data_IF_088549631412
#
_entry.id   IF_088549631412
#
_cell.length_a   1.000
_cell.length_b   1.000
_cell.length_c   1.000
_cell.angle_alpha   90.00
_cell.angle_beta   90.00
_cell.angle_gamma   90.00
#
_symmetry.space_group_name_H-M   'P 1'
#
loop_
_entity.id
_entity.type
_entity.pdbx_description
1 polymer ?
#
# COMPACT_ATOMS: atom_id res chain seq x y z
N UNK A 1 14.14 -23.16 4.06
CA UNK A 1 14.96 -23.25 5.63
C UNK A 1 15.38 -24.46 6.32
N UNK A 2 14.87 -25.14 6.60
CA UNK A 2 15.19 -26.38 7.50
C UNK A 2 16.20 -27.25 6.82
N UNK A 3 15.88 -28.04 5.45
CA UNK A 3 17.20 -28.40 4.65
C UNK A 3 18.47 -27.80 4.46
N UNK A 4 18.15 -26.32 4.76
CA UNK A 4 19.42 -25.44 4.45
C UNK A 4 20.40 -25.78 5.88
N UNK A 5 19.63 -26.35 6.84
CA UNK A 5 20.10 -26.18 8.28
C UNK A 5 20.78 -27.69 8.13
N UNK A 6 20.83 -28.64 7.28
CA UNK A 6 20.95 -29.88 7.14
C UNK A 6 20.21 -31.32 8.43
N UNK A 7 19.26 -30.40 8.16
CA UNK A 7 17.43 -31.48 9.47
C UNK A 7 17.89 -32.40 9.09
N UNK A 8 17.63 -33.63 9.23
CA UNK A 8 16.75 -34.66 8.87
C UNK A 8 15.10 -34.81 8.41
N UNK A 9 14.97 -35.68 7.17
CA UNK A 9 13.35 -35.57 6.73
C UNK A 9 12.50 -35.56 7.97
N UNK A 10 12.89 -36.65 9.02
CA UNK A 10 12.07 -36.66 10.10
C UNK A 10 11.65 -35.82 10.90
N UNK A 11 13.00 -34.88 11.27
CA UNK A 11 12.98 -33.28 11.91
C UNK A 11 12.18 -32.28 10.95
N UNK A 12 12.42 -32.14 10.18
CA UNK A 12 11.86 -31.39 8.45
C UNK A 12 10.42 -31.34 8.76
N UNK A 13 9.78 -32.79 9.06
CA UNK A 13 8.31 -33.07 8.66
C UNK A 13 7.85 -32.59 10.29
N UNK A 14 8.33 -33.11 11.39
CA UNK A 14 7.90 -32.58 12.89
C UNK A 14 7.85 -31.29 12.96
N UNK A 15 8.92 -30.59 12.62
CA UNK A 15 9.00 -29.01 12.51
C UNK A 15 8.01 -28.00 12.10
N UNK A 16 7.94 -28.76 10.80
CA UNK A 16 6.79 -27.80 9.73
C UNK A 16 5.67 -28.07 10.01
N UNK A 17 5.41 -29.57 10.76
CA UNK A 17 3.82 -29.87 10.86
C UNK A 17 3.18 -29.14 12.20
N UNK A 18 4.52 -28.64 13.38
CA UNK A 18 4.50 -28.15 14.81
C UNK A 18 3.99 -26.50 13.96
N UNK A 19 4.61 -26.39 13.11
CA UNK A 19 4.90 -24.44 12.27
C UNK A 19 3.26 -24.16 12.03
N UNK A 20 2.60 -25.37 11.37
CA UNK A 20 1.70 -25.25 10.47
C UNK A 20 0.20 -24.71 11.69
N UNK A 21 0.65 -26.21 12.52
CA UNK A 21 -1.05 -26.07 13.39
C UNK A 21 -0.45 -24.88 14.54
N UNK A 22 0.74 -24.41 14.98
CA UNK A 22 0.67 -23.28 15.79
C UNK A 22 0.46 -21.85 15.43
N UNK A 23 0.91 -21.74 13.97
CA UNK A 23 0.37 -20.67 12.91
C UNK A 23 -1.29 -20.76 11.84
N UNK A 24 -1.59 -21.77 12.57
CA UNK A 24 -3.25 -22.15 11.90
C UNK A 24 -3.59 -22.08 10.52
N UNK A 25 -2.01 -22.81 9.73
CA UNK A 25 -2.02 -22.77 8.85
C UNK A 25 -2.47 -24.10 7.74
N UNK A 26 -3.09 -25.02 8.27
CA UNK A 26 -3.49 -26.40 7.89
C UNK A 26 -4.34 -26.04 6.81
N UNK A 27 -5.49 -25.65 6.77
CA UNK A 27 -6.28 -24.99 5.63
C UNK A 27 -5.55 -24.42 4.27
N UNK A 28 -4.44 -24.13 3.82
CA UNK A 28 -3.46 -23.75 3.58
C UNK A 28 -1.85 -24.49 3.14
N UNK A 29 -1.68 -25.88 3.40
CA UNK A 29 -1.10 -26.67 3.46
C UNK A 29 -0.32 -26.97 1.68
N UNK A 30 -1.51 -27.15 1.31
CA UNK A 30 -1.40 -28.06 -0.17
C UNK A 30 -1.84 -26.71 -1.14
N UNK A 31 -2.15 -25.45 -0.59
CA UNK A 31 -1.88 -24.25 -1.92
C UNK A 31 -0.79 -23.84 -1.84
N UNK A 32 -0.79 -23.14 -3.47
CA UNK A 32 0.66 -22.73 -4.17
C UNK A 32 0.54 -21.09 -3.35
N UNK A 33 2.31 -21.03 -3.03
CA UNK A 33 2.22 -19.82 -2.29
C UNK A 33 2.14 -18.35 -3.16
N UNK A 34 1.38 -18.51 -4.29
CA UNK A 34 1.82 -17.90 -5.28
C UNK A 34 -0.03 -17.76 -4.74
N UNK A 35 -0.67 -17.92 -4.76
CA UNK A 35 -2.27 -17.77 -5.03
C UNK A 35 -2.63 -17.54 -3.58
N UNK A 36 -1.51 -17.55 -2.61
CA UNK A 36 -1.69 -16.89 -1.09
C UNK A 36 -2.06 -15.63 -0.80
N UNK A 37 -3.05 -15.11 -0.22
CA UNK A 37 -3.17 -13.61 0.38
C UNK A 37 -1.88 -13.09 0.95
N UNK A 38 -1.96 -11.94 0.91
CA UNK A 38 -0.51 -11.04 1.93
C UNK A 38 -0.60 -11.47 2.88
N UNK A 39 -1.60 -11.23 3.76
CA UNK A 39 -1.44 -12.31 5.17
C UNK A 39 -1.48 -13.91 5.00
N UNK A 40 -1.83 -14.36 4.44
CA UNK A 40 -1.99 -15.47 4.27
C UNK A 40 -0.31 -16.03 4.11
N UNK A 41 0.70 -15.20 3.20
CA UNK A 41 2.09 -15.23 2.67
C UNK A 41 2.71 -14.83 3.66
N UNK A 42 2.37 -13.91 4.48
CA UNK A 42 3.47 -13.01 5.79
C UNK A 42 3.36 -14.48 7.14
N UNK A 43 2.06 -15.23 7.32
CA UNK A 43 2.05 -16.26 8.34
C UNK A 43 2.95 -17.34 8.00
N UNK A 44 3.07 -17.85 6.27
CA UNK A 44 3.61 -18.92 5.82
C UNK A 44 4.94 -18.34 6.35
N UNK A 45 5.26 -17.27 6.15
CA UNK A 45 6.51 -16.82 5.79
C UNK A 45 7.37 -16.68 7.29
N UNK A 46 6.20 -16.56 8.42
CA UNK A 46 6.69 -16.60 10.06
C UNK A 46 6.89 -17.96 10.15
N UNK A 47 6.03 -18.78 9.70
CA UNK A 47 5.60 -20.03 9.94
C UNK A 47 7.45 -20.78 9.67
N UNK A 48 7.99 -20.37 8.17
CA UNK A 48 9.27 -20.65 7.74
C UNK A 48 10.01 -20.46 8.89
N UNK A 49 10.27 -19.76 9.43
CA UNK A 49 11.02 -19.27 10.53
C UNK A 49 10.60 -19.66 11.80
N UNK A 50 9.68 -19.91 12.44
CA UNK A 50 8.99 -20.69 13.21
C UNK A 50 9.71 -22.56 13.59
N UNK A 51 9.26 -23.13 12.72
CA UNK A 51 10.14 -24.23 12.24
C UNK A 51 11.52 -24.84 12.24
N UNK A 52 12.43 -23.42 12.25
CA UNK A 52 14.02 -23.53 12.79
C UNK A 52 14.39 -23.17 13.94
N UNK A 53 12.68 -22.77 15.18
CA UNK A 53 13.33 -22.42 16.34
C UNK A 53 14.31 -21.71 16.63
N UNK A 54 13.97 -20.31 16.37
CA UNK A 54 15.14 -19.45 16.53
C UNK A 54 15.02 -18.78 17.83
N UNK A 55 15.68 -18.09 18.73
CA UNK A 55 15.82 -17.68 19.90
C UNK A 55 15.28 -16.32 19.64
N UNK A 56 15.08 -15.44 18.86
CA UNK A 56 15.03 -14.13 18.50
C UNK A 56 14.38 -14.24 16.85
N UNK A 57 13.12 -13.26 16.74
CA UNK A 57 12.17 -13.31 15.78
C UNK A 57 12.53 -12.24 15.44
N UNK A 58 13.25 -11.74 14.34
CA UNK A 58 13.22 -10.31 13.38
C UNK A 58 12.75 -10.29 12.31
N UNK A 59 11.63 -9.08 12.09
CA UNK A 59 10.31 -8.72 11.48
C UNK A 59 10.57 -7.47 10.79
N UNK A 60 11.23 -7.01 9.86
CA UNK A 60 11.03 -5.67 9.37
C UNK A 60 9.71 -5.31 8.38
N UNK A 61 9.05 -4.26 8.90
CA UNK A 61 7.62 -3.63 8.25
C UNK A 61 6.85 -4.99 8.02
N UNK A 62 6.39 -5.58 9.06
CA UNK A 62 5.44 -7.04 9.02
C UNK A 62 4.09 -6.62 8.24
N UNK A 63 4.07 -5.16 8.88
CA UNK A 63 2.28 -5.32 8.30
C UNK A 63 2.37 -4.54 6.80
N UNK A 64 3.17 -4.38 6.40
CA UNK A 64 3.34 -3.77 4.81
C UNK A 64 2.04 -4.72 4.02
N UNK A 65 1.20 -4.54 3.45
CA UNK A 65 0.52 -4.85 2.39
C UNK A 65 -0.67 -5.59 3.43
N UNK A 66 -1.05 -5.10 4.61
CA UNK A 66 -1.85 -5.99 5.32
C UNK A 66 -3.12 -4.92 5.36
N UNK A 67 -4.14 -5.32 4.97
CA UNK A 67 -5.28 -5.19 5.75
C UNK A 67 -5.51 -4.89 7.63
N UNK A 68 -6.39 -4.39 7.65
CA UNK A 68 -6.92 -3.94 8.81
C UNK A 68 -6.93 -5.62 10.03
N UNK A 69 -7.60 -6.59 8.91
CA UNK A 69 -8.01 -7.83 9.21
C UNK A 69 -6.73 -8.59 9.80
N UNK A 70 -5.93 -8.76 8.60
CA UNK A 70 -4.35 -9.31 8.43
C UNK A 70 -3.81 -8.86 9.43
N UNK A 71 -3.38 -7.46 9.58
CA UNK A 71 -2.66 -6.42 11.03
C UNK A 71 -2.99 -7.32 12.14
N UNK A 72 -4.56 -7.39 12.62
CA UNK A 72 -4.74 -7.74 13.90
C UNK A 72 -4.48 -9.81 13.93
N UNK A 73 -4.79 -10.05 12.85
CA UNK A 73 -4.26 -11.62 12.49
C UNK A 73 -3.01 -11.64 13.28
N UNK A 74 -1.68 -11.18 12.60
CA UNK A 74 -1.13 -10.99 12.92
C UNK A 74 -0.38 -10.40 14.31
N UNK A 75 -0.56 -9.24 14.67
CA UNK A 75 -0.62 -9.11 16.02
C UNK A 75 -0.91 -10.61 17.13
N UNK A 76 -2.31 -11.20 16.81
CA UNK A 76 -2.58 -12.39 17.42
C UNK A 76 -1.14 -13.37 17.38
N UNK A 77 -0.83 -13.81 15.97
CA UNK A 77 0.24 -14.59 15.94
C UNK A 77 1.37 -13.89 16.85
N UNK A 78 1.84 -12.90 16.62
CA UNK A 78 3.22 -12.44 17.49
C UNK A 78 3.07 -12.52 19.17
N UNK A 79 1.84 -11.91 19.44
CA UNK A 79 1.42 -12.18 20.89
C UNK A 79 1.50 -13.85 21.24
N UNK A 80 1.31 -14.73 20.52
CA UNK A 80 1.77 -16.02 20.69
C UNK A 80 2.85 -16.76 21.00
N UNK A 81 3.48 -15.72 20.19
CA UNK A 81 4.87 -16.04 20.19
C UNK A 81 5.91 -16.06 21.23
N UNK A 82 5.25 -14.37 21.78
CA UNK A 82 6.04 -14.01 22.96
C UNK A 82 5.84 -14.51 24.04
N UNK A 83 4.21 -15.12 23.93
CA UNK A 83 4.04 -15.92 25.13
C UNK A 83 4.66 -17.10 25.54
N UNK A 84 5.10 -17.56 24.50
CA UNK A 84 6.43 -18.90 24.37
C UNK A 84 7.10 -18.44 24.47
N UNK A 85 7.66 -17.41 24.72
CA UNK A 85 9.07 -16.70 25.31
C UNK A 85 9.98 -16.90 24.16
N UNK A 86 9.76 -16.61 23.02
CA UNK A 86 10.69 -16.11 21.82
C UNK A 86 10.40 -14.67 22.42
N UNK A 87 11.71 -14.07 21.96
CA UNK A 87 11.85 -13.06 21.31
C UNK A 87 11.84 -12.13 20.43
N UNK A 88 11.09 -11.19 20.09
CA UNK A 88 10.53 -10.47 19.22
C UNK A 88 11.24 -9.27 18.94
N UNK A 89 12.14 -8.86 17.88
CA UNK A 89 12.50 -7.84 17.34
C UNK A 89 11.84 -6.99 15.80
N UNK A 90 11.15 -6.02 16.15
CA UNK A 90 10.14 -5.33 15.04
C UNK A 90 10.47 -4.01 14.71
N UNK A 91 10.99 -3.89 13.30
CA UNK A 91 11.36 -2.78 12.96
C UNK A 91 9.77 -2.29 12.28
N UNK A 92 8.96 -1.22 12.55
CA UNK A 92 8.04 -0.62 12.42
C UNK A 92 7.69 0.96 12.29
N UNK A 93 6.97 1.54 11.18
CA UNK A 93 6.34 2.75 11.10
C UNK A 93 5.06 3.00 11.94
N UNK A 94 4.02 2.06 12.03
CA UNK A 94 2.76 1.98 11.82
C UNK A 94 2.96 1.33 13.67
N UNK A 95 3.35 1.93 14.39
CA UNK A 95 3.13 1.69 16.11
C UNK A 95 1.92 1.63 16.92
N UNK A 96 0.63 1.56 16.25
CA UNK A 96 -0.84 1.90 16.72
C UNK A 96 -0.91 0.32 17.48
N UNK A 97 -0.61 -0.75 16.02
CA UNK A 97 -1.04 -2.04 16.33
C UNK A 97 -0.22 -2.86 17.74
N UNK A 98 1.57 -1.86 18.09
CA UNK A 98 2.16 -2.74 18.73
C UNK A 98 1.88 -2.52 20.16
N UNK A 99 1.08 -1.78 20.56
CA UNK A 99 0.91 -0.55 21.80
C UNK A 99 0.36 -1.95 22.77
N UNK A 100 -0.20 -2.75 22.36
CA UNK A 100 -0.34 -4.04 23.33
C UNK A 100 0.32 -5.20 23.19
N UNK A 101 1.86 -4.99 22.33
CA UNK A 101 2.06 -6.13 21.93
C UNK A 101 3.74 -5.93 22.87
N UNK A 102 4.13 -4.63 22.23
CA UNK A 102 5.66 -4.55 22.75
C UNK A 102 5.72 -4.25 24.04
N UNK A 103 7.16 -4.53 24.45
CA UNK A 103 7.62 -4.09 26.16
C UNK A 103 7.88 -3.08 26.27
N UNK A 104 8.83 -2.45 24.66
CA UNK A 104 9.76 -1.43 24.62
C UNK A 104 9.95 -0.82 23.53
N UNK A 105 10.04 0.41 23.10
CA UNK A 105 10.46 0.97 21.66
C UNK A 105 11.58 1.61 21.67
N UNK A 106 12.03 1.60 20.83
CA UNK A 106 13.65 1.97 20.54
C UNK A 106 13.38 2.58 19.13
N UNK A 107 13.33 4.04 19.49
CA UNK A 107 13.56 5.57 18.43
C UNK A 107 14.60 5.22 18.08
N UNK A 108 15.54 5.23 16.76
CA UNK A 108 16.42 4.97 15.51
C UNK A 108 16.56 6.63 14.99
N UNK A 109 17.42 7.08 15.23
CA UNK A 109 17.66 8.54 14.59
C UNK A 109 19.16 8.30 14.08
N UNK A 110 19.20 8.65 12.30
CA UNK A 110 20.76 8.36 12.02
C UNK A 110 21.47 7.36 12.26
N UNK A 111 21.07 6.38 12.12
CA UNK A 111 21.60 5.00 12.81
C UNK A 111 22.02 4.51 14.26
N UNK A 112 21.91 6.09 14.78
CA UNK A 112 21.97 5.77 16.65
C UNK A 112 20.41 5.50 16.92
N UNK A 113 20.16 4.74 18.51
CA UNK A 113 19.25 4.59 19.37
C UNK A 113 18.88 6.50 19.77
N UNK A 114 18.35 6.75 19.56
CA UNK A 114 18.23 8.36 19.85
C UNK A 114 17.09 8.49 21.26
N UNK A 115 16.36 7.53 21.08
CA UNK A 115 15.40 7.57 22.25
C UNK A 115 15.09 6.19 22.69
N UNK A 116 14.45 5.68 24.52
CA UNK A 116 13.75 4.54 24.28
C UNK A 116 12.55 5.00 25.16
N UNK A 117 11.00 3.97 24.87
CA UNK A 117 10.08 4.37 25.38
C UNK A 117 9.19 3.31 25.78
N UNK A 118 8.50 3.41 26.56
CA UNK A 118 7.76 2.29 27.20
C UNK A 118 5.99 2.56 26.42
N UNK A 119 5.11 1.55 25.90
CA UNK A 119 4.01 1.69 25.39
C UNK A 119 3.14 2.75 26.28
N UNK A 120 3.37 3.44 27.22
CA UNK A 120 2.87 4.57 28.21
C UNK A 120 3.17 5.67 27.77
N UNK A 121 4.43 5.87 27.91
CA UNK A 121 5.63 6.63 27.61
C UNK A 121 5.24 7.45 26.17
N UNK A 122 4.80 6.51 25.15
CA UNK A 122 4.34 6.62 23.40
C UNK A 122 2.91 7.70 23.49
N UNK A 123 2.45 6.55 24.69
CA UNK A 123 1.23 7.32 25.06
C UNK A 123 0.45 8.60 25.36
N UNK A 124 1.63 9.15 25.98
CA UNK A 124 1.40 10.70 26.45
C UNK A 124 2.08 11.47 26.11
N UNK A 125 2.83 10.86 24.99
CA UNK A 125 3.75 12.08 24.04
C UNK A 125 2.76 13.01 23.14
N UNK A 126 2.84 14.24 23.45
CA UNK A 126 2.18 14.85 22.59
C UNK A 126 1.72 14.29 21.15
N UNK A 127 1.18 14.69 20.02
CA UNK A 127 1.23 13.91 18.57
C UNK A 127 2.27 14.61 17.84
N UNK A 128 2.34 16.37 18.14
CA UNK A 128 3.29 17.14 17.37
C UNK A 128 4.68 16.21 17.73
N UNK A 129 4.90 16.23 18.89
CA UNK A 129 6.39 15.19 19.17
C UNK A 129 6.75 13.90 18.47
N UNK A 130 5.55 13.04 18.44
CA UNK A 130 5.39 11.79 17.91
C UNK A 130 5.56 12.28 16.24
N UNK A 131 5.34 13.63 15.19
CA UNK A 131 4.76 13.69 14.13
C UNK A 131 6.60 14.60 13.83
N UNK A 132 7.04 14.91 14.42
CA UNK A 132 8.22 15.23 15.00
C UNK A 132 9.29 14.05 14.72
N UNK A 133 9.48 12.92 15.08
CA UNK A 133 9.83 11.87 15.19
C UNK A 133 9.77 11.21 13.71
N UNK A 134 8.77 11.86 12.98
CA UNK A 134 8.63 10.74 11.84
C UNK A 134 7.65 9.98 11.56
N UNK A 135 6.97 9.42 12.60
CA UNK A 135 6.17 8.57 13.25
C UNK A 135 5.22 8.21 12.46
N UNK A 136 3.94 7.31 12.49
CA UNK A 136 2.94 7.37 12.39
C UNK A 136 2.01 7.69 13.87
N UNK A 137 0.74 8.50 13.40
CA UNK A 137 0.09 8.69 14.76
C UNK A 137 -0.63 7.37 15.42
N UNK A 138 0.20 7.48 16.60
CA UNK A 138 -0.70 6.08 17.54
C UNK A 138 -1.99 6.16 18.12
N UNK A 139 -2.57 7.91 17.77
CA UNK A 139 -4.20 7.54 17.66
C UNK A 139 -5.14 7.45 16.44
N UNK A 140 -5.92 6.64 17.54
CA UNK A 140 -7.29 6.46 16.66
C UNK A 140 -7.72 7.79 16.46
N UNK A 141 -7.77 7.57 14.52
CA UNK A 141 -7.31 8.79 13.89
C UNK A 141 -9.43 9.17 13.79
N UNK A 142 -9.44 10.32 13.05
CA UNK A 142 -10.89 11.17 12.86
C UNK A 142 -11.34 10.11 12.47
N UNK A 143 -12.85 10.90 12.28
CA UNK A 143 -13.69 9.56 11.53
C UNK A 143 -13.48 9.59 9.80
N UNK A 144 -13.66 8.52 9.46
CA UNK A 144 -13.45 8.97 7.59
C UNK A 144 -14.63 9.23 6.70
N UNK A 145 -13.77 10.51 5.96
CA UNK A 145 -14.93 10.89 5.17
C UNK A 145 -15.79 10.64 5.38
N UNK A 146 -17.18 10.76 4.71
CA UNK A 146 -18.48 10.49 4.04
C UNK A 146 -18.59 9.23 3.04
N UNK A 147 -19.20 8.69 3.02
CA UNK A 147 -18.90 7.57 1.61
C UNK A 147 -19.36 8.30 0.97
N UNK A 148 -19.03 8.63 -0.32
CA UNK A 148 -19.75 8.93 -1.64
C UNK A 148 -20.89 8.29 -1.97
N UNK A 149 -22.21 9.42 -1.29
CA UNK A 149 -22.84 9.53 -1.71
C UNK A 149 -23.03 10.23 -3.43
N UNK A 150 -23.75 9.80 -4.17
CA UNK A 150 -23.13 10.46 -5.54
C UNK A 150 -23.53 12.08 -5.38
N UNK A 151 -22.17 12.63 -5.13
CA UNK A 151 -22.52 13.78 -5.25
C UNK A 151 -22.64 14.51 -6.32
N UNK A 152 -23.53 15.44 -6.36
CA UNK A 152 -23.86 16.38 -7.59
C UNK A 152 -22.74 17.08 -8.70
N UNK A 153 -21.68 16.95 -7.96
CA UNK A 153 -19.92 17.34 -8.35
C UNK A 153 -20.40 16.43 -10.13
N UNK A 154 -19.73 17.56 -11.00
CA UNK A 154 -19.39 16.78 -12.55
C UNK A 154 -18.19 16.28 -12.38
N UNK A 155 -18.53 15.02 -12.41
CA UNK A 155 -17.82 13.86 -12.09
C UNK A 155 -16.84 13.73 -13.85
N UNK A 156 -15.56 13.69 -13.23
CA UNK A 156 -14.43 13.42 -14.68
C UNK A 156 -14.92 12.04 -15.14
N UNK A 157 -14.27 10.74 -14.29
CA UNK A 157 -14.28 9.72 -14.55
C UNK A 157 -15.73 8.77 -13.39
N UNK A 158 -16.29 8.03 -14.85
CA UNK A 158 -18.07 6.86 -13.94
C UNK A 158 -17.23 5.70 -14.80
N UNK A 159 -18.10 5.15 -13.71
CA UNK A 159 -18.43 3.55 -14.36
C UNK A 159 -20.01 3.53 -14.30
N UNK A 160 -20.70 2.90 -15.29
CA UNK A 160 -21.83 2.44 -15.27
C UNK A 160 -21.91 0.91 -16.04
N UNK A 161 -22.46 0.23 -15.03
CA UNK A 161 -23.11 -0.94 -14.89
C UNK A 161 -21.71 -1.77 -15.07
N UNK A 162 -20.52 -1.93 -14.49
CA UNK A 162 -19.06 -2.19 -14.90
C UNK A 162 -18.78 -3.63 -14.02
N UNK A 163 -18.53 -4.36 -14.82
CA UNK A 163 -18.70 -6.00 -14.53
C UNK A 163 -17.85 -6.38 -14.56
N UNK A 164 -17.07 -7.99 -13.29
CA UNK A 164 -15.34 -7.84 -14.24
C UNK A 164 -15.32 -9.92 -13.41
N UNK A 165 -15.29 -10.50 -14.48
CA UNK A 165 -15.40 -11.87 -14.31
C UNK A 165 -13.64 -12.46 -14.83
N UNK A 166 -13.09 -13.55 -14.02
CA UNK A 166 -11.88 -14.56 -14.63
C UNK A 166 -12.20 -15.66 -13.85
N UNK A 167 -12.12 -16.33 -14.87
CA UNK A 167 -12.89 -17.58 -15.35
C UNK A 167 -13.90 -18.09 -14.33
N UNK A 168 -14.34 -18.91 -13.66
CA UNK A 168 -15.77 -18.68 -12.89
C UNK A 168 -16.10 -17.16 -11.63
N UNK A 169 -15.18 -17.40 -11.38
CA UNK A 169 -15.15 -15.88 -10.27
C UNK A 169 -15.52 -14.91 -10.48
N UNK A 170 -16.64 -14.34 -9.76
CA UNK A 170 -17.10 -12.87 -10.31
C UNK A 170 -16.26 -12.25 -9.11
N UNK A 171 -15.35 -10.88 -9.84
CA UNK A 171 -14.27 -10.05 -8.67
C UNK A 171 -15.31 -8.79 -8.67
N UNK A 172 -16.30 -8.28 -9.38
CA UNK A 172 -17.35 -7.27 -9.02
C UNK A 172 -18.37 -7.57 -10.29
N UNK A 173 -19.35 -7.34 -9.78
CA UNK A 173 -20.75 -6.98 -11.17
C UNK A 173 -21.53 -5.82 -10.40
N UNK A 174 -22.36 -4.95 -12.07
CA UNK A 174 -22.85 -4.24 -11.96
C UNK A 174 -22.51 -2.42 -10.94
N UNK A 175 -21.34 -2.44 -10.81
CA UNK A 175 -20.68 -1.20 -10.25
C UNK A 175 -21.27 0.33 -10.83
N UNK A 176 -21.59 0.66 -10.30
CA UNK A 176 -21.52 2.34 -10.78
C UNK A 176 -20.61 3.13 -9.58
N UNK A 177 -19.64 3.91 -9.89
CA UNK A 177 -18.72 4.70 -9.57
C UNK A 177 -18.83 6.31 -10.40
N UNK A 178 -18.67 7.49 -9.24
CA UNK A 178 -18.40 8.69 -10.22
C UNK A 178 -17.18 9.62 -9.31
N UNK A 179 -16.27 9.86 -9.91
CA UNK A 179 -15.19 10.18 -9.40
C UNK A 179 -14.98 12.05 -9.81
N UNK A 180 -15.57 12.86 -8.51
CA UNK A 180 -15.41 14.41 -9.48
C UNK A 180 -13.98 15.10 -9.41
N UNK A 181 -14.36 15.82 -10.42
CA UNK A 181 -13.06 17.07 -10.60
C UNK A 181 -12.40 17.33 -9.49
N UNK A 182 -11.05 17.55 -9.46
CA UNK A 182 -10.49 18.36 -8.41
C UNK A 182 -10.65 17.58 -6.68
N UNK A 183 -10.81 16.09 -6.60
CA UNK A 183 -11.11 15.54 -5.25
C UNK A 183 -10.25 14.78 -5.32
N UNK A 184 -9.44 14.23 -4.51
CA UNK A 184 -9.00 13.05 -4.22
C UNK A 184 -10.17 11.96 -3.32
N UNK A 185 -10.63 10.76 -4.26
CA UNK A 185 -11.49 9.87 -3.81
C UNK A 185 -10.70 8.46 -3.20
N UNK A 186 -10.78 7.94 -1.95
CA UNK A 186 -10.14 7.11 -1.55
C UNK A 186 -10.85 5.56 -1.95
N UNK A 187 -10.27 4.72 -2.15
CA UNK A 187 -10.68 3.24 -2.54
C UNK A 187 -10.76 2.07 -1.41
N UNK A 188 -11.30 1.51 -0.83
CA UNK A 188 -11.25 0.89 0.36
C UNK A 188 -11.62 -0.25 0.36
N UNK A 189 -11.59 -1.68 0.91
CA UNK A 189 -12.19 -2.83 0.77
C UNK A 189 -10.86 -3.94 1.15
N UNK A 190 -11.70 -5.20 1.91
CA UNK A 190 -10.48 -6.21 1.91
C UNK A 190 -9.47 -6.57 0.87
N UNK A 191 -8.26 -7.17 1.28
CA UNK A 191 -7.49 -7.82 0.13
C UNK A 191 -8.87 -8.92 -0.88
N UNK A 192 -7.91 -8.77 -2.02
CA UNK A 192 -8.67 -9.59 -3.11
C UNK A 192 -10.12 -9.46 -3.05
N UNK A 193 -10.68 -8.14 -2.81
CA UNK A 193 -11.87 -7.13 -3.21
C UNK A 193 -12.23 -6.73 -4.62
N UNK A 194 -10.97 -6.82 -5.45
CA UNK A 194 -10.48 -6.18 -6.82
C UNK A 194 -10.50 -4.96 -6.49
N UNK A 195 -10.00 -4.30 -6.00
CA UNK A 195 -9.07 -2.62 -6.16
C UNK A 195 -8.55 -2.73 -7.03
N UNK A 196 -7.27 -3.40 -7.50
CA UNK A 196 -5.98 -3.12 -8.09
C UNK A 196 -7.02 -3.76 -9.39
N UNK A 197 -7.72 -4.50 -9.61
CA UNK A 197 -8.28 -5.34 -11.01
C UNK A 197 -9.50 -3.72 -11.62
N UNK A 198 -9.89 -3.01 -10.64
CA UNK A 198 -10.86 -2.07 -10.66
C UNK A 198 -9.84 -0.96 -11.52
N UNK A 199 -8.75 -0.73 -10.58
CA UNK A 199 -8.06 0.07 -10.87
C UNK A 199 -7.09 -0.52 -12.18
N UNK A 200 -6.63 -1.47 -12.64
CA UNK A 200 -6.38 -1.46 -13.88
C UNK A 200 -7.58 -1.58 -14.81
N UNK A 201 -8.48 -2.30 -14.79
CA UNK A 201 -9.94 -1.89 -15.80
C UNK A 201 -9.79 -0.51 -15.77
N UNK A 202 -10.42 0.48 -14.90
CA UNK A 202 -9.84 2.23 -15.29
C UNK A 202 -8.74 2.54 -16.11
N UNK A 203 -8.01 2.66 -15.74
CA UNK A 203 -6.80 2.66 -16.83
C UNK A 203 -6.17 1.85 -18.25
N UNK A 204 -7.28 0.67 -18.63
CA UNK A 204 -7.39 0.28 -19.56
C UNK A 204 -5.91 -0.99 -20.01
N UNK A 205 -5.29 -1.02 -18.64
CA UNK A 205 -4.26 -2.35 -18.43
C UNK A 205 -5.55 -3.83 -18.59
N UNK A 206 -6.66 -3.51 -18.17
CA UNK A 206 -7.11 -4.79 -18.19
C UNK A 206 -8.49 -4.40 -18.23
N UNK A 207 -9.03 -5.38 -19.32
CA UNK A 207 -10.74 -5.43 -19.97
C UNK A 207 -11.60 -5.87 -18.73
N UNK A 208 -12.73 -5.16 -18.94
CA UNK A 208 -13.97 -5.34 -18.33
C UNK A 208 -14.59 -6.56 -18.84
N UNK A 209 -15.62 -7.23 -17.74
CA UNK A 209 -16.26 -7.81 -18.64
C UNK A 209 -17.95 -7.75 -19.18
N UNK A 210 -18.43 -6.32 -18.44
CA UNK A 210 -19.20 -5.69 -18.89
C UNK A 210 -19.19 -4.32 -18.53
N UNK A 211 -20.24 -3.49 -19.40
CA UNK A 211 -20.56 -2.19 -18.75
C UNK A 211 -19.42 -1.07 -19.23
N UNK A 212 -19.60 0.47 -18.77
CA UNK A 212 -18.74 1.51 -19.76
C UNK A 212 -18.29 1.77 -18.77
N UNK A 213 -16.79 2.57 -19.13
CA UNK A 213 -16.50 3.87 -18.49
C UNK A 213 -16.71 4.65 -19.68
N UNK A 214 -16.96 6.20 -18.32
CA UNK A 214 -17.16 7.04 -19.08
C UNK A 214 -16.14 8.34 -18.63
N UNK A 215 -14.78 8.99 -19.47
CA UNK A 215 -14.57 10.81 -18.85
C UNK A 215 -15.65 11.56 -19.89
N UNK A 216 -15.17 12.38 -18.70
CA UNK A 216 -16.00 13.64 -19.27
C UNK A 216 -17.54 13.80 -20.47
N UNK A 217 -18.21 12.30 -19.01
CA UNK A 217 -19.47 12.15 -20.01
C UNK A 217 -19.53 11.09 -20.98
N UNK A 218 -18.49 10.87 -21.69
CA UNK A 218 -18.33 10.43 -23.03
C UNK A 218 -17.36 8.53 -23.00
N UNK A 219 -18.27 7.66 -23.65
CA UNK A 219 -17.30 6.84 -23.40
C UNK A 219 -15.77 6.40 -23.87
N UNK A 220 -15.24 6.28 -22.81
CA UNK A 220 -13.72 5.75 -23.21
C UNK A 220 -13.01 4.93 -23.61
N UNK A 221 -12.43 4.55 -24.69
CA UNK A 221 -11.82 3.64 -25.26
C UNK A 221 -10.65 3.26 -24.55
N UNK A 222 -10.11 2.04 -24.57
CA UNK A 222 -8.89 1.82 -23.87
C UNK A 222 -7.49 2.86 -24.23
N UNK A 223 -7.45 3.06 -25.40
CA UNK A 223 -6.20 4.16 -25.97
C UNK A 223 -6.80 5.51 -25.35
N UNK A 224 -7.99 5.90 -25.20
CA UNK A 224 -8.24 7.40 -24.58
C UNK A 224 -7.54 7.06 -22.95
N UNK A 225 -8.02 5.86 -22.39
CA UNK A 225 -8.07 5.60 -20.66
C UNK A 225 -6.59 5.54 -20.47
N UNK A 226 -5.61 5.03 -21.74
CA UNK A 226 -4.35 5.06 -21.33
C UNK A 226 -3.63 6.83 -21.45
N UNK A 227 -4.02 7.27 -22.23
CA UNK A 227 -4.04 8.66 -22.16
C UNK A 227 -4.21 9.48 -21.26
N UNK A 228 -5.22 9.35 -20.79
CA UNK A 228 -6.04 10.19 -19.60
C UNK A 228 -5.67 10.22 -18.25
N UNK A 229 -5.47 8.76 -17.74
CA UNK A 229 -5.11 7.98 -16.76
C UNK A 229 -3.66 7.64 -16.35
N UNK A 230 -2.85 8.64 -15.30
CA UNK A 230 -1.59 7.75 -14.94
C UNK A 230 -1.60 6.66 -13.92
N UNK A 231 -1.53 5.67 -14.12
CA UNK A 231 -1.34 4.51 -13.05
C UNK A 231 -0.08 4.13 -12.23
N UNK A 232 -0.53 4.48 -10.80
CA UNK A 232 1.15 4.05 -10.08
C UNK A 232 0.46 2.69 -9.51
N UNK A 233 1.06 1.74 -10.20
CA UNK A 233 1.23 0.52 -9.17
C UNK A 233 1.43 0.20 -7.68
N UNK A 234 0.67 -1.39 -7.04
CA UNK A 234 1.35 -1.27 -5.61
C UNK A 234 3.45 -1.42 -5.54
N UNK A 235 3.09 -2.66 -6.47
CA UNK A 235 4.42 -3.24 -6.68
C UNK A 235 5.67 -1.88 -7.80
N UNK A 236 6.31 -1.12 -7.32
CA UNK A 236 7.45 -0.18 -7.47
C UNK A 236 8.45 -0.81 -8.22
N UNK A 237 9.02 -1.91 -8.20
CA UNK A 237 10.13 -2.37 -8.24
C UNK A 237 9.93 -3.12 -10.14
N UNK A 238 8.76 -2.92 -10.63
CA UNK A 238 8.49 -3.08 -12.32
C UNK A 238 8.13 -2.22 -12.80
N UNK A 239 8.17 -0.86 -12.02
CA UNK A 239 7.72 0.66 -13.05
C UNK A 239 8.69 1.38 -13.75
N UNK A 240 10.17 1.05 -13.45
CA UNK A 240 10.98 1.84 -13.68
C UNK A 240 12.13 1.01 -14.82
N UNK A 241 12.11 1.93 -15.64
CA UNK A 241 12.43 1.74 -17.40
C UNK A 241 13.69 2.30 -17.54
N UNK A 242 14.29 3.34 -17.03
CA UNK A 242 15.53 4.32 -17.39
C UNK A 242 16.92 4.31 -16.71
N UNK A 243 18.02 4.38 -17.07
CA UNK A 243 18.99 4.17 -16.38
C UNK A 243 19.37 5.28 -15.01
N UNK A 244 18.38 6.39 -15.09
CA UNK A 244 18.91 7.54 -14.01
C UNK A 244 16.99 8.03 -13.09
N UNK A 245 17.26 8.04 -12.49
CA UNK A 245 16.21 8.53 -11.60
C UNK A 245 15.66 9.39 -12.03
N UNK A 246 16.96 10.78 -12.69
CA UNK A 246 16.43 12.07 -13.40
C UNK A 246 15.27 11.56 -14.95
N UNK A 247 15.72 10.76 -15.66
CA UNK A 247 15.68 10.28 -16.99
C UNK A 247 14.22 9.47 -16.38
N UNK A 248 14.06 8.43 -15.57
CA UNK A 248 12.57 8.21 -15.18
C UNK A 248 11.39 9.39 -15.31
N UNK A 249 11.48 10.24 -14.31
CA UNK A 249 10.99 11.81 -14.81
C UNK A 249 10.88 11.99 -15.70
N UNK A 250 11.40 12.05 -16.26
CA UNK A 250 11.82 12.68 -17.91
C UNK A 250 10.65 12.16 -18.89
N UNK A 251 10.57 10.61 -18.88
CA UNK A 251 10.21 9.74 -19.45
C UNK A 251 9.18 10.15 -20.28
N UNK A 252 8.87 10.20 -21.64
CA UNK A 252 8.24 10.64 -22.73
C UNK A 252 7.61 11.85 -22.85
N UNK A 253 8.58 12.95 -21.90
CA UNK A 253 8.38 14.02 -22.02
C UNK A 253 9.77 15.15 -22.97
N UNK A 254 8.94 15.94 -23.60
CA UNK A 254 10.25 16.84 -24.01
C UNK A 254 11.60 16.94 -23.33
N UNK A 255 12.66 17.23 -23.80
CA UNK A 255 14.14 17.64 -23.07
C UNK A 255 14.41 18.91 -22.73
N UNK A 256 12.89 19.62 -22.87
CA UNK A 256 13.14 21.04 -22.55
C UNK A 256 14.07 22.12 -20.64
N UNK A 257 14.53 23.03 -21.17
CA UNK A 257 15.01 23.43 -19.63
C UNK A 257 13.82 23.56 -18.54
N UNK A 258 12.74 24.52 -19.48
CA UNK A 258 11.37 24.35 -18.22
C UNK A 258 11.30 22.52 -17.53
N UNK A 259 11.18 21.84 -18.52
CA UNK A 259 11.01 20.15 -18.01
C UNK A 259 11.73 19.99 -16.88
N UNK A 260 13.44 20.06 -17.77
CA UNK A 260 14.68 19.65 -16.60
C UNK A 260 14.54 20.57 -15.22
N UNK A 261 13.97 21.89 -15.42
CA UNK A 261 13.60 22.51 -14.10
C UNK A 261 12.54 21.86 -13.02
N UNK A 262 11.57 22.10 -13.88
CA UNK A 262 10.65 21.13 -13.08
C UNK A 262 10.86 19.79 -12.42
N UNK A 263 11.43 19.10 -13.19
CA UNK A 263 11.78 17.81 -12.60
C UNK A 263 13.07 17.75 -11.76
N UNK A 264 13.95 18.83 -11.72
CA UNK A 264 14.80 19.29 -10.52
C UNK A 264 13.90 19.60 -9.42
N UNK A 265 13.19 20.87 -9.63
CA UNK A 265 11.80 21.13 -8.07
C UNK A 265 11.82 20.07 -7.51
N UNK A 266 10.81 19.11 -8.55
CA UNK A 266 9.98 18.01 -7.98
C UNK A 266 10.79 16.59 -7.02
N UNK A 267 12.05 16.44 -7.76
CA UNK A 267 13.14 15.50 -6.77
C UNK A 267 13.50 16.20 -5.06
N UNK A 268 14.17 17.22 -5.94
CA UNK A 268 14.11 18.35 -3.95
C UNK A 268 13.26 18.04 -3.18
N UNK A 269 11.62 18.47 -3.93
CA UNK A 269 10.55 18.07 -3.03
C UNK A 269 10.58 16.99 -2.33
N UNK A 270 10.66 15.66 -2.91
CA UNK A 270 10.39 14.43 -2.63
C UNK A 270 11.83 13.87 -2.11
N UNK A 271 13.02 14.55 -2.20
CA UNK A 271 13.85 14.30 -1.05
C UNK A 271 14.72 12.78 -2.08
N UNK A 272 14.76 13.26 -3.60
CA UNK A 272 15.74 12.52 -4.52
C UNK A 272 16.78 13.14 -5.19
N UNK A 273 16.32 14.05 -5.09
CA UNK A 273 17.29 15.06 -6.08
C UNK A 273 19.13 15.25 -6.08
N UNK A 274 19.53 14.32 -4.61
CA UNK A 274 20.74 13.95 -4.35
C UNK A 274 20.92 11.74 -5.27
N UNK A 275 19.87 11.59 -5.44
CA UNK A 275 19.87 10.18 -6.12
C UNK A 275 19.45 10.09 -7.50
N UNK A 276 19.43 11.62 -8.23
CA UNK A 276 18.52 11.92 -9.69
C UNK A 276 19.74 10.72 -10.56
N UNK A 277 21.22 10.49 -10.61
CA UNK A 277 22.28 10.24 -11.26
C UNK A 277 21.81 8.62 -10.82
N UNK A 278 21.13 8.21 -9.74
CA UNK A 278 21.58 7.16 -9.39
C UNK A 278 20.76 5.85 -10.58
N UNK A 279 20.33 4.55 -10.48
CA UNK A 279 19.69 3.86 -11.30
C UNK A 279 18.40 3.16 -10.53
N UNK A 280 17.23 3.07 -10.56
CA UNK A 280 15.84 3.82 -9.72
C UNK A 280 15.95 2.20 -9.18
N UNK A 281 16.55 1.18 -9.33
CA UNK A 281 16.35 -0.29 -8.76
C UNK A 281 17.48 -0.16 -7.50
N UNK A 282 18.39 0.48 -6.92
CA UNK A 282 19.21 0.67 -6.05
C UNK A 282 18.64 1.98 -4.81
N UNK A 283 17.35 2.35 -4.90
CA UNK A 283 16.98 3.25 -4.47
C UNK A 283 16.55 2.12 -3.28
N UNK A 284 16.02 2.45 -2.17
CA UNK A 284 15.07 1.80 -0.94
C UNK A 284 13.49 2.15 -1.51
N UNK A 285 12.76 0.56 -0.72
CA UNK A 285 11.49 0.62 -1.06
C UNK A 285 10.31 2.12 -0.61
N UNK A 286 10.89 2.85 0.15
CA UNK A 286 10.27 4.11 0.75
C UNK A 286 10.80 5.58 -0.83
N UNK A 287 12.33 5.45 -1.41
CA UNK A 287 12.46 6.05 -2.10
C UNK A 287 11.94 5.37 -3.77
N UNK A 288 11.49 4.04 -3.94
CA UNK A 288 11.10 4.03 -5.20
C UNK A 288 9.34 4.53 -5.28
N UNK A 289 8.80 4.31 -3.83
CA UNK A 289 7.51 4.93 -3.59
C UNK A 289 7.57 6.33 -4.42
N UNK A 290 8.25 7.46 -3.59
CA UNK A 290 8.58 8.32 -3.48
C UNK A 290 8.54 8.97 -5.10
N UNK A 291 9.62 8.49 -5.64
CA UNK A 291 9.57 7.85 -7.06
C UNK A 291 8.76 8.12 -8.09
N UNK A 292 7.76 6.99 -7.78
CA UNK A 292 6.55 6.10 -8.75
C UNK A 292 5.89 7.94 -8.27
N UNK A 293 5.76 8.31 -7.43
CA UNK A 293 4.89 9.07 -7.19
C UNK A 293 4.75 10.35 -7.64
N UNK A 294 6.36 10.48 -7.83
CA UNK A 294 6.82 12.27 -8.39
C UNK A 294 6.90 11.99 -10.09
N UNK A 295 6.56 10.42 -10.87
CA UNK A 295 6.55 10.20 -12.05
C UNK A 295 4.78 10.29 -11.83
N UNK A 296 4.56 10.00 -11.70
CA UNK A 296 2.64 10.28 -11.63
C UNK A 296 2.05 11.63 -11.37
N UNK A 297 2.67 12.29 -10.69
CA UNK A 297 2.44 13.90 -10.42
C UNK A 297 3.09 14.83 -12.18
N UNK A 298 4.36 14.06 -12.55
CA UNK A 298 4.87 14.68 -13.60
C UNK A 298 4.47 14.64 -14.83
N UNK A 299 3.70 13.37 -15.30
CA UNK A 299 3.44 13.34 -15.99
C UNK A 299 2.08 13.81 -16.49
N UNK A 300 1.69 14.96 -15.94
CA UNK A 300 0.73 16.28 -16.22
C UNK A 300 -0.55 15.53 -16.80
N UNK A 301 -1.15 14.39 -16.55
CA UNK A 301 -2.11 13.61 -16.62
C UNK A 301 -3.52 14.22 -15.74
N UNK A 302 -4.63 14.18 -16.51
CA UNK A 302 -5.65 15.01 -15.22
C UNK A 302 -6.64 14.05 -14.11
N UNK A 303 -5.85 12.36 -14.47
CA UNK A 303 -6.47 12.00 -13.77
C UNK A 303 -5.51 10.53 -13.03
N UNK A 304 -5.31 10.62 -11.91
CA UNK A 304 -4.12 9.65 -11.33
C UNK A 304 -4.70 8.49 -10.32
N UNK A 305 -4.42 7.45 -10.52
CA UNK A 305 -4.97 6.47 -9.81
C UNK A 305 -3.42 5.61 -9.13
N UNK A 306 -3.60 6.17 -7.95
CA UNK A 306 -2.32 5.63 -7.05
C UNK A 306 -2.60 3.89 -6.08
N UNK A 307 -1.85 3.13 -6.45
CA UNK A 307 -2.45 2.03 -5.75
C UNK A 307 -1.37 1.87 -4.65
N UNK A 308 -1.99 1.40 -3.08
CA UNK A 308 -1.43 1.58 -1.80
C UNK A 308 0.13 2.74 -1.71
N UNK A 309 0.03 3.89 -2.20
CA UNK A 309 1.02 4.89 -2.25
C UNK A 309 1.78 5.37 -0.95
N UNK A 310 1.49 5.19 -0.07
CA UNK A 310 2.02 4.83 1.48
C UNK A 310 2.84 3.80 1.97
N UNK A 311 2.63 2.88 0.77
CA UNK A 311 3.34 1.51 1.77
C UNK A 311 4.57 1.68 1.89
N UNK A 312 5.08 1.03 3.15
CA UNK A 312 6.61 1.28 3.78
C UNK A 312 7.12 2.68 3.95
N UNK A 313 5.90 3.62 4.18
CA UNK A 313 6.78 4.96 4.26
C UNK A 313 6.23 5.34 5.50
N UNK A 314 7.62 6.29 6.42
CA UNK A 314 7.38 6.80 7.71
C UNK A 314 6.14 7.77 7.58
N UNK A 315 5.69 8.36 8.69
CA UNK A 315 4.79 9.65 8.83
C UNK A 315 5.21 10.49 8.38
N UNK A 316 6.64 11.05 7.90
CA UNK A 316 7.25 12.31 7.11
C UNK A 316 6.76 12.19 5.66
N UNK A 317 7.10 11.35 5.37
CA UNK A 317 6.97 10.92 3.94
C UNK A 317 5.27 10.88 3.36
N UNK A 318 4.93 10.25 4.30
CA UNK A 318 3.39 9.89 3.95
C UNK A 318 2.74 11.44 4.20
N UNK A 319 2.65 12.24 4.84
CA UNK A 319 2.50 13.71 4.89
C UNK A 319 2.82 14.45 4.03
N UNK A 320 3.95 14.30 3.44
CA UNK A 320 4.58 14.72 2.39
C UNK A 320 3.16 14.48 0.92
N UNK A 321 3.25 13.49 1.07
CA UNK A 321 2.48 12.92 -0.12
C UNK A 321 1.17 12.83 0.13
N UNK A 322 0.35 13.52 1.17
CA UNK A 322 -1.10 13.77 1.90
C UNK A 322 -1.61 14.81 0.86
N UNK A 323 -0.16 15.62 1.62
CA UNK A 323 -0.01 17.35 0.96
C UNK A 323 0.21 17.79 -0.31
N UNK A 324 0.64 17.10 -1.18
CA UNK A 324 0.89 17.33 -2.68
C UNK A 324 -0.15 16.55 -3.13
N UNK A 325 -0.73 15.27 -2.94
CA UNK A 325 -2.36 14.82 -3.84
C UNK A 325 -3.25 16.06 -3.21
N UNK A 326 -3.51 16.40 -2.15
CA UNK A 326 -4.44 17.73 -2.10
C UNK A 326 -4.09 18.68 -2.79
N UNK A 327 -2.65 18.76 -2.94
CA UNK A 327 -2.13 20.32 -4.29
C UNK A 327 -2.91 20.19 -5.39
N UNK A 328 -2.61 18.58 -5.67
CA UNK A 328 -2.57 18.10 -7.14
C UNK A 328 -4.24 18.40 -7.66
N UNK A 329 -4.88 17.89 -6.66
CA UNK A 329 -7.00 17.72 -6.17
C UNK A 329 -6.95 19.14 -6.71
N UNK A 330 -6.08 20.41 -5.86
CA UNK A 330 -7.10 21.61 -5.78
C UNK A 330 -6.93 22.12 -7.61
N UNK A 331 -5.57 22.09 -8.10
CA UNK A 331 -5.06 22.34 -9.28
C UNK A 331 -5.66 21.64 -10.29
N UNK A 332 -7.27 21.13 -10.24
CA UNK A 332 -8.53 20.59 -10.56
C UNK A 332 -7.58 19.03 -11.28
N UNK A 333 -7.14 17.98 -10.70
CA UNK A 333 -6.88 16.56 -11.03
C UNK A 333 -7.38 16.15 -10.17
N UNK A 334 -8.37 15.30 -10.94
CA UNK A 334 -8.92 13.98 -9.97
C UNK A 334 -8.20 12.65 -9.88
N UNK A 335 -8.31 12.45 -8.73
CA UNK A 335 -7.10 11.21 -7.91
C UNK A 335 -7.81 10.42 -6.98
N UNK A 336 -7.63 9.22 -7.70
CA UNK A 336 -7.99 7.74 -6.75
C UNK A 336 -7.42 7.10 -6.28
N UNK A 337 -6.47 6.85 -5.04
CA UNK A 337 -5.77 6.70 -3.65
C UNK A 337 -6.75 5.21 -3.36
N UNK A 338 -6.73 3.46 -3.46
CA UNK A 338 -6.48 2.73 -3.14
C UNK A 338 -5.70 2.45 -2.21
N UNK A 339 -6.27 2.23 -0.97
CA UNK A 339 -5.82 1.98 0.21
C UNK A 339 -6.00 1.50 1.54
N UNK A 340 -5.45 1.02 2.44
CA UNK A 340 -5.80 0.55 3.98
C UNK A 340 -5.84 1.78 5.00
N UNK A 341 -4.66 2.41 4.42
CA UNK A 341 -4.09 3.63 5.13
C UNK A 341 -4.97 4.50 5.76
N UNK A 342 -5.43 4.36 7.10
CA UNK A 342 -6.58 5.56 7.57
C UNK A 342 -6.09 7.01 7.82
N UNK A 343 -4.66 6.95 8.23
CA UNK A 343 -4.02 7.94 8.17
C UNK A 343 -4.23 8.98 6.69
N UNK A 344 -3.74 8.68 5.89
CA UNK A 344 -3.42 8.79 4.45
C UNK A 344 -4.73 9.52 4.33
N UNK A 345 -5.71 8.86 4.33
CA UNK A 345 -7.66 9.15 3.41
C UNK A 345 -7.57 9.79 4.88
N UNK A 346 -7.45 10.17 5.73
CA UNK A 346 -8.13 11.50 6.69
C UNK A 346 -7.51 12.76 6.63
N UNK A 347 -6.06 12.76 5.99
CA UNK A 347 -5.40 13.60 5.66
C UNK A 347 -5.50 14.30 4.40
N UNK A 348 -5.89 13.44 3.29
CA UNK A 348 -5.89 13.79 1.77
C UNK A 348 -7.17 13.40 1.15
N UNK A 349 -8.40 12.82 1.54
CA UNK A 349 -9.06 12.22 1.20
C UNK A 349 -10.41 12.96 1.29
N UNK A 350 -10.70 13.25 0.30
CA UNK A 350 -12.77 14.06 0.50
C UNK A 350 -13.44 13.20 0.40
N UNK A 351 -13.79 12.21 -0.19
CA UNK A 351 -14.65 10.82 -0.49
C UNK A 351 -14.23 9.64 -0.29
N UNK A 352 -14.75 8.86 0.21
CA UNK A 352 -14.33 7.13 0.51
C UNK A 352 -15.20 6.31 -0.61
N UNK A 353 -14.59 5.36 -1.54
CA UNK A 353 -15.92 4.44 -1.91
C UNK A 353 -15.14 2.98 -1.27
N UNK A 354 -16.23 2.33 -1.08
CA UNK A 354 -15.89 0.94 -0.55
C UNK A 354 -16.39 -0.11 -1.80
N UNK A 355 -15.02 -1.02 -2.15
CA UNK A 355 -15.51 -2.06 -2.99
C UNK A 355 -15.65 -3.31 -2.27
N UNK A 356 -16.80 -4.00 -1.80
CA UNK A 356 -16.86 -5.25 -1.57
C UNK A 356 -16.70 -6.49 -2.55
N UNK A 357 -16.52 -7.62 -1.59
CA UNK A 357 -16.25 -9.22 -2.42
C UNK A 357 -17.78 -9.36 -2.49
N UNK A 358 -18.14 -9.39 -3.80
CA UNK A 358 -19.17 -10.22 -3.72
C UNK A 358 -19.33 -11.90 -3.86
N UNK A 359 -20.32 -12.06 -2.52
CA UNK A 359 -20.40 -13.71 -1.86
C UNK A 359 -20.73 -14.57 -2.69
N UNK A 360 -20.21 -15.43 -3.29
CA UNK A 360 -20.89 -16.24 -4.39
C UNK A 360 -21.34 -17.27 -3.08
N UNK A 361 -22.73 -17.68 -3.15
CA UNK A 361 -23.02 -18.10 -2.70
C UNK A 361 -22.92 -20.02 -3.46
N UNK A 362 -22.09 -20.66 -2.72
CA UNK A 362 -21.66 -21.72 -2.91
C UNK A 362 -22.92 -23.01 -3.03
N UNK A 363 -23.72 -22.87 -3.97
CA UNK A 363 -24.56 -24.36 -4.56
C UNK A 363 -24.37 -25.21 -5.02
#
# INVERSE_FOLDING_TARGET
PCENYGLSAREIRERTDAAIEALKLSRLKDRAVDVLSSGEKQRAAIASVYAMKPKVFVCDEPTANLDAAGTRQLAQTLRQLKEQGFTLLLAEHRIDWLMGIADRFLYLRDGRIAAEYTPEDLRLLPEADILGMGLRSPHEGKSLPAPSVLDESPAVLKTAGLSKRIRKEVIFDDIFLAFPKGKVTAITGQNGAGKTTLAQILCGLAKQTRGHILIDGKKARTAVRRREIYYCGNDTSTQFFTASVAEELLLNTELTEENKDRARHLLKEFGLYEYRDAHPSTLSGGQKQRLAIACAIFSGRGILILDEPTSGLDGQNMRLIAERLKSEARNGRTILVITHDRELIESCCDTVCGIFKVETDER
#
